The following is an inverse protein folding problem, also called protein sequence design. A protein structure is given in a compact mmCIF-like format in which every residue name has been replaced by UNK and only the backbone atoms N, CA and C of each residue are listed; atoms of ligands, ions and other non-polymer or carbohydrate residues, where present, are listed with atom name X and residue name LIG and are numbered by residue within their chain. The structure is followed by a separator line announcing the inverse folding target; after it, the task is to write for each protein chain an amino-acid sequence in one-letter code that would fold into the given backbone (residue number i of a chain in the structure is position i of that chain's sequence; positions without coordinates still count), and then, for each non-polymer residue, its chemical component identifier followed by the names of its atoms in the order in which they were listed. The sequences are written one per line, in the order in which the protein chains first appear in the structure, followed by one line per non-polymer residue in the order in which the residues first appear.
data_IF_289848103708
#
_entry.id   IF_289848103708
#
_cell.length_a   1.000
_cell.length_b   1.000
_cell.length_c   1.000
_cell.angle_alpha   90.00
_cell.angle_beta   90.00
_cell.angle_gamma   90.00
#
_symmetry.space_group_name_H-M   'P 1'
#
loop_
_entity.id
_entity.type
_entity.pdbx_description
1 polymer ?
#
# COMPACT_ATOMS: atom_id res chain seq x y z
N UNK A 1 13.67 40.09 11.56
CA UNK A 1 13.75 39.63 10.14
C UNK A 1 13.24 38.64 10.46
N UNK A 2 11.51 38.09 9.22
CA UNK A 2 10.96 37.67 9.04
C UNK A 2 11.30 36.92 7.38
N UNK A 3 12.02 35.41 7.22
CA UNK A 3 12.60 34.77 6.14
C UNK A 3 11.12 34.25 5.57
N UNK A 4 10.65 35.12 4.23
CA UNK A 4 9.78 34.15 3.39
C UNK A 4 9.87 32.86 2.44
N UNK A 5 8.92 32.07 2.96
CA UNK A 5 9.28 30.91 2.10
C UNK A 5 7.34 30.68 1.62
N UNK A 6 7.35 31.31 0.58
CA UNK A 6 6.78 30.99 -0.33
C UNK A 6 7.17 29.90 -1.39
N UNK A 7 6.26 28.85 -1.29
CA UNK A 7 5.93 27.94 -2.39
C UNK A 7 4.80 26.96 -2.40
N UNK A 8 3.61 27.71 -2.31
CA UNK A 8 2.47 27.34 -2.44
C UNK A 8 2.40 26.65 -3.30
N UNK A 9 1.86 25.19 -3.16
CA UNK A 9 2.37 24.41 -4.46
C UNK A 9 0.81 24.33 -5.47
N UNK A 10 1.20 25.31 -6.44
CA UNK A 10 0.50 25.38 -7.58
C UNK A 10 -0.39 24.34 -8.54
N UNK A 11 -1.49 24.11 -7.93
CA UNK A 11 -2.39 23.45 -8.77
C UNK A 11 -1.68 21.87 -9.73
N UNK A 12 -2.48 21.00 -8.88
CA UNK A 12 -3.01 19.74 -9.55
C UNK A 12 -4.42 20.16 -9.24
N UNK A 13 -5.05 20.52 -10.74
CA UNK A 13 -6.39 20.37 -10.86
C UNK A 13 -6.35 18.70 -11.20
N UNK A 14 -6.93 17.90 -10.27
CA UNK A 14 -7.44 16.55 -10.87
C UNK A 14 -8.59 15.67 -9.99
N UNK A 15 -9.58 16.30 -9.92
CA UNK A 15 -10.70 15.66 -9.91
C UNK A 15 -11.22 15.81 -8.06
N UNK A 16 -12.37 16.05 -7.50
CA UNK A 16 -12.59 15.16 -6.29
C UNK A 16 -12.67 14.01 -6.64
N UNK A 17 -11.48 12.92 -6.35
CA UNK A 17 -11.45 11.71 -6.19
C UNK A 17 -12.33 11.30 -4.93
N UNK A 18 -13.08 11.24 -4.76
CA UNK A 18 -14.03 10.75 -3.75
C UNK A 18 -13.13 9.77 -2.52
N UNK A 19 -12.92 10.31 -1.53
CA UNK A 19 -11.39 9.88 -0.90
C UNK A 19 -12.08 8.07 -0.79
N UNK A 20 -11.36 7.54 -1.10
CA UNK A 20 -11.14 6.06 -0.79
C UNK A 20 -11.50 5.43 0.56
N UNK A 21 -12.90 5.00 1.09
CA UNK A 21 -12.89 4.68 2.11
C UNK A 21 -11.77 4.62 3.06
N UNK A 22 -11.32 5.48 4.61
CA UNK A 22 -10.95 5.79 5.39
C UNK A 22 -10.94 4.78 6.50
N UNK A 23 -11.26 3.26 6.01
CA UNK A 23 -11.55 2.19 6.51
C UNK A 23 -11.51 0.66 6.49
N UNK A 24 -10.14 0.62 5.77
CA UNK A 24 -9.87 -0.67 5.63
C UNK A 24 -8.16 -0.55 5.67
N UNK A 25 -7.16 0.51 5.82
CA UNK A 25 -5.85 0.63 5.02
C UNK A 25 -5.01 0.41 6.60
N UNK A 26 -5.43 0.08 7.65
CA UNK A 26 -5.17 0.27 9.06
C UNK A 26 -4.16 -0.74 9.56
N UNK A 27 -4.43 -1.82 8.41
CA UNK A 27 -4.30 -2.96 9.12
C UNK A 27 -3.52 -4.38 8.00
N UNK A 28 -3.03 -3.64 6.90
CA UNK A 28 -2.33 -4.91 5.96
C UNK A 28 -0.92 -4.81 6.44
N UNK A 29 -0.52 -5.89 6.49
CA UNK A 29 1.52 -5.94 6.76
C UNK A 29 2.17 -5.87 5.35
N UNK A 30 1.14 -6.88 4.49
CA UNK A 30 2.19 -7.11 2.89
C UNK A 30 0.98 -6.82 1.77
N UNK A 31 1.76 -6.50 0.36
CA UNK A 31 1.37 -6.74 -0.69
C UNK A 31 1.12 -7.86 -1.44
N UNK A 32 -0.08 -8.91 -1.24
CA UNK A 32 0.39 -10.88 -2.15
C UNK A 32 1.14 -9.96 -3.21
N UNK A 33 1.97 -10.92 -3.67
CA UNK A 33 2.68 -10.67 -4.96
C UNK A 33 1.92 -11.36 -6.16
N UNK A 34 0.54 -12.15 -5.83
CA UNK A 34 0.15 -13.02 -6.56
C UNK A 34 -1.11 -12.23 -7.04
N UNK A 35 -1.63 -11.95 -6.14
CA UNK A 35 -3.14 -11.32 -6.63
C UNK A 35 -3.37 -9.46 -6.51
N UNK A 36 -2.13 -8.90 -6.17
CA UNK A 36 -2.15 -7.33 -5.58
C UNK A 36 -3.15 -7.14 -4.38
N UNK A 37 -3.30 -8.03 -3.92
CA UNK A 37 -4.35 -7.13 -2.40
C UNK A 37 -3.63 -7.45 -1.28
N UNK A 38 -4.19 -6.59 -0.38
CA UNK A 38 -3.24 -6.17 1.16
C UNK A 38 -3.55 -7.34 2.22
N UNK A 39 -2.68 -8.13 2.57
CA UNK A 39 -2.56 -9.17 3.00
C UNK A 39 -2.66 -8.67 4.77
N UNK A 40 -3.62 -8.96 5.38
CA UNK A 40 -3.68 -8.03 7.12
C UNK A 40 -3.33 -9.09 7.84
N UNK A 41 -3.18 -8.40 9.40
CA UNK A 41 -2.65 -9.01 9.87
C UNK A 41 -3.11 -10.43 10.54
N UNK A 42 -4.52 -10.53 10.54
CA UNK A 42 -5.46 -11.59 10.91
C UNK A 42 -5.67 -12.48 9.53
N UNK A 43 -4.93 -12.61 8.58
CA UNK A 43 -4.80 -13.26 7.67
C UNK A 43 -3.37 -13.96 7.31
N UNK A 44 -3.54 -15.63 7.31
CA UNK A 44 -2.17 -16.42 7.10
C UNK A 44 -1.83 -16.34 5.74
N UNK A 45 -0.47 -15.97 5.91
CA UNK A 45 0.48 -15.55 4.57
C UNK A 45 1.69 -16.81 4.28
N UNK A 46 1.99 -17.00 2.86
CA UNK A 46 2.94 -17.61 2.86
C UNK A 46 4.10 -16.51 2.30
N UNK A 47 5.59 -17.37 3.00
CA UNK A 47 6.88 -16.81 2.62
C UNK A 47 7.69 -16.89 1.94
N UNK A 48 8.11 -17.03 0.67
CA UNK A 48 8.69 -17.90 -0.42
C UNK A 48 10.52 -17.61 -0.25
N UNK A 49 10.78 -18.05 -0.01
CA UNK A 49 12.39 -17.40 -0.03
C UNK A 49 13.07 -17.86 -1.26
N UNK A 50 13.83 -17.17 -2.05
CA UNK A 50 14.12 -18.03 -3.41
C UNK A 50 14.93 -17.29 -4.06
N UNK A 51 16.61 -17.97 -4.18
CA UNK A 51 17.54 -17.47 -4.78
C UNK A 51 18.27 -16.40 -4.09
N UNK A 52 17.76 -15.62 -2.98
CA UNK A 52 17.95 -14.32 -3.04
C UNK A 52 16.59 -13.05 -2.79
N UNK A 53 15.42 -13.59 -3.16
CA UNK A 53 14.64 -12.46 -3.23
C UNK A 53 13.17 -12.81 -2.29
N UNK A 54 12.50 -12.32 -1.71
CA UNK A 54 11.49 -13.01 -0.55
C UNK A 54 10.51 -12.55 -1.27
N UNK A 55 9.21 -13.29 -1.79
CA UNK A 55 7.96 -13.41 -2.29
C UNK A 55 6.93 -13.52 -1.17
N UNK A 56 6.21 -13.05 -1.47
CA UNK A 56 4.83 -12.95 0.11
C UNK A 56 3.32 -13.07 -0.70
N UNK A 57 2.84 -14.03 -0.21
CA UNK A 57 1.37 -14.22 -0.96
C UNK A 57 0.30 -14.67 0.34
N UNK A 58 -0.70 -14.74 -0.10
CA UNK A 58 -1.35 -15.31 0.70
C UNK A 58 -1.66 -16.73 0.84
N UNK A 59 -2.20 -17.58 1.53
CA UNK A 59 -1.91 -19.20 1.98
C UNK A 59 -2.66 -19.65 0.81
N UNK A 60 -4.00 -18.81 0.58
CA UNK A 60 -5.05 -19.05 -0.34
C UNK A 60 -4.71 -18.96 -1.97
N UNK A 61 -4.04 -17.66 -1.87
CA UNK A 61 -3.53 -17.95 -3.49
C UNK A 61 -2.68 -19.32 -3.85
N UNK A 62 -3.22 -19.70 -4.91
CA UNK A 62 -2.61 -20.39 -5.60
C UNK A 62 -1.49 -20.30 -6.61
N UNK A 63 -0.44 -20.90 -6.82
CA UNK A 63 0.72 -20.60 -7.27
C UNK A 63 0.32 -20.43 -8.66
#
# INVERSE_FOLDING_TARGET
MQAVLEREQKQLNRAPLSAPAQSQAENWLFLCDRCGQPITYDEPLQVNCNGGGMEVAHLKCSR
#
